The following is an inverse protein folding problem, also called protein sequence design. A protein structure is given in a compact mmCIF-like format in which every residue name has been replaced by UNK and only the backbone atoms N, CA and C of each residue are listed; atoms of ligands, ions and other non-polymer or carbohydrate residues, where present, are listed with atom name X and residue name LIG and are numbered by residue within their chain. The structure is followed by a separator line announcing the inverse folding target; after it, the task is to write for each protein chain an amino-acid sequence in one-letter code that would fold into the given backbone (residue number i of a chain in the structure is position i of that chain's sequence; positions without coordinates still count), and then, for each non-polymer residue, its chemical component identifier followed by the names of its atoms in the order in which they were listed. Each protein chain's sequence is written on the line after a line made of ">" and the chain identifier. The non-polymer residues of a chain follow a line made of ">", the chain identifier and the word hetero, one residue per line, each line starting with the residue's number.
data_IF_443604774925
#
_entry.id   IF_443604774925
#
_cell.length_a   1.000
_cell.length_b   1.000
_cell.length_c   1.000
_cell.angle_alpha   90.00
_cell.angle_beta   90.00
_cell.angle_gamma   90.00
#
_symmetry.space_group_name_H-M   'P 1'
#
loop_
_entity.id
_entity.type
_entity.pdbx_description
1 polymer ?
#
# COMPACT_ATOMS: atom_id res chain seq x y z
N UNK A 1 -8.31 -2.28 7.03
CA UNK A 1 -8.04 -0.85 6.94
C UNK A 1 -7.03 -1.16 5.53
N UNK A 2 -7.10 0.16 4.61
CA UNK A 2 -6.19 0.15 3.36
C UNK A 2 -4.45 0.34 3.72
N UNK A 3 -3.71 -0.60 2.86
CA UNK A 3 -2.31 0.07 2.91
C UNK A 3 -1.94 0.19 1.51
N UNK A 4 -1.73 1.44 1.24
CA UNK A 4 -1.37 1.88 -0.06
C UNK A 4 0.05 1.78 -0.48
N UNK A 5 0.57 0.84 -0.97
CA UNK A 5 2.04 0.67 -1.19
C UNK A 5 2.79 0.71 -2.52
N UNK A 6 3.83 0.80 -2.62
CA UNK A 6 4.81 0.63 -4.09
C UNK A 6 5.84 -0.56 -3.43
N UNK A 7 6.37 -1.35 -4.60
CA UNK A 7 7.54 -2.37 -4.46
C UNK A 7 8.40 -1.16 -3.85
N UNK A 8 9.66 -1.65 -3.50
CA UNK A 8 10.67 -0.87 -2.93
C UNK A 8 10.28 0.56 -2.50
N UNK A 9 9.41 0.85 -2.02
CA UNK A 9 9.12 2.19 -0.89
C UNK A 9 9.05 1.72 0.46
N UNK A 10 9.06 3.13 1.26
CA UNK A 10 8.90 2.86 2.85
C UNK A 10 7.82 2.40 3.26
N UNK A 11 6.81 2.31 2.03
CA UNK A 11 5.68 1.48 2.63
C UNK A 11 5.35 -0.14 2.84
N UNK A 12 7.02 -0.14 2.70
CA UNK A 12 7.21 -2.05 3.29
C UNK A 12 7.20 -2.09 4.69
N UNK A 13 7.69 -1.19 5.75
CA UNK A 13 7.85 -1.64 6.95
C UNK A 13 6.67 -0.87 7.60
N UNK A 14 5.73 -0.48 7.16
CA UNK A 14 4.29 -0.45 7.81
C UNK A 14 3.55 -2.31 7.11
N UNK A 15 3.85 -2.67 6.04
CA UNK A 15 3.20 -4.19 5.77
C UNK A 15 3.74 -4.74 6.88
N UNK A 16 5.39 -5.08 6.94
CA UNK A 16 5.79 -6.15 7.42
C UNK A 16 5.11 -5.62 9.16
N UNK A 17 5.10 -4.67 9.68
CA UNK A 17 4.41 -5.01 11.27
C UNK A 17 2.87 -5.27 11.15
N UNK A 18 2.42 -4.70 9.91
CA UNK A 18 0.71 -5.46 10.27
C UNK A 18 0.93 -6.70 9.65
N UNK A 19 1.53 -7.61 9.23
CA UNK A 19 1.76 -8.71 9.20
C UNK A 19 2.31 -9.59 10.29
N UNK A 20 3.34 -9.16 11.08
CA UNK A 20 3.51 -9.68 12.41
C UNK A 20 2.29 -9.50 13.37
N UNK A 21 1.68 -8.70 13.48
CA UNK A 21 0.87 -7.97 14.66
C UNK A 21 -0.78 -8.88 13.71
N UNK A 22 -0.62 -9.50 12.66
CA UNK A 22 -1.95 -10.37 12.13
C UNK A 22 -3.30 -8.96 11.62
N UNK A 23 -2.84 -7.96 11.63
CA UNK A 23 -3.69 -7.18 11.27
C UNK A 23 -4.23 -7.58 9.98
N UNK A 24 -5.52 -7.30 9.48
CA UNK A 24 -6.15 -7.41 8.65
C UNK A 24 -6.15 -6.37 7.96
N UNK A 25 -5.22 -5.84 6.58
CA UNK A 25 -5.11 -5.03 5.92
C UNK A 25 -5.45 -5.28 4.75
N UNK A 26 -5.81 -4.44 4.04
CA UNK A 26 -6.18 -4.70 2.36
C UNK A 26 -5.09 -4.13 1.62
N UNK A 27 -3.67 -4.54 0.73
CA UNK A 27 -3.09 -4.26 0.20
C UNK A 27 -3.32 -3.39 -0.90
N UNK A 28 -3.37 -2.21 -1.26
CA UNK A 28 -3.87 -1.81 -2.70
C UNK A 28 -2.19 -1.21 -3.18
N UNK A 29 -1.87 -1.61 -4.17
CA UNK A 29 -0.88 -1.10 -5.39
C UNK A 29 -0.81 0.03 -5.92
N UNK A 30 0.09 0.97 -5.38
CA UNK A 30 0.01 2.65 -5.97
C UNK A 30 1.21 2.76 -6.87
N UNK A 31 1.05 3.25 -8.16
CA UNK A 31 2.39 4.06 -8.54
C UNK A 31 2.69 5.26 -8.55
N UNK A 32 3.63 5.71 -7.90
CA UNK A 32 3.97 6.99 -7.35
C UNK A 32 4.38 8.05 -8.31
N UNK A 33 4.62 7.59 -9.19
CA UNK A 33 5.24 7.80 -10.20
C UNK A 33 3.70 9.34 -11.41
N UNK A 34 3.07 7.90 -11.55
CA UNK A 34 1.57 8.05 -12.54
C UNK A 34 0.66 8.84 -11.55
N UNK A 35 0.61 8.29 -10.12
CA UNK A 35 0.18 8.88 -9.27
C UNK A 35 -1.31 8.50 -8.68
N UNK A 36 -1.29 6.97 -9.48
CA UNK A 36 -2.47 6.16 -9.88
C UNK A 36 -2.22 5.00 -8.62
N UNK A 37 -3.47 4.46 -8.26
CA UNK A 37 -4.23 3.21 -7.92
C UNK A 37 -4.34 2.38 -8.86
N UNK A 38 -4.09 1.16 -8.51
CA UNK A 38 -4.47 -0.21 -8.92
C UNK A 38 -5.86 -0.44 -8.92
N UNK A 39 -6.67 -0.70 -10.29
CA UNK A 39 -8.29 -0.18 -10.10
C UNK A 39 -8.53 1.38 -10.92
N UNK A 40 -7.87 2.25 -11.06
CA UNK A 40 -8.66 3.37 -11.54
C UNK A 40 -9.04 4.38 -10.39
N UNK A 41 -8.12 5.42 -9.83
CA UNK A 41 -8.36 6.25 -9.02
C UNK A 41 -6.83 6.95 -8.69
N UNK A 42 -7.26 8.47 -8.73
CA UNK A 42 -6.35 8.98 -7.81
C UNK A 42 -6.05 8.84 -6.12
N UNK A 43 -5.35 8.82 -5.80
CA UNK A 43 -5.14 8.02 -4.34
C UNK A 43 -4.98 9.15 -3.42
N UNK A 44 -5.21 10.80 -3.61
CA UNK A 44 -5.36 11.99 -3.38
C UNK A 44 -7.22 12.16 -2.09
#
# INVERSE_FOLDING_TARGET
>A
MKLFYAPGACSLSPHIVSRELGLPIELKKVNTKDKTMEGGGDYW
#
